data_IF_504369545557
#
_entry.id   IF_504369545557
#
_cell.length_a   1.000
_cell.length_b   1.000
_cell.length_c   1.000
_cell.angle_alpha   90.00
_cell.angle_beta   90.00
_cell.angle_gamma   90.00
#
_symmetry.space_group_name_H-M   'P 1'
#
loop_
_entity.id
_entity.type
_entity.pdbx_description
1 polymer ?
#
# COMPACT_ATOMS: atom_id res chain seq x y z
N UNK A 1 1.20 8.08 -11.42
CA UNK A 1 0.30 9.00 -12.66
C UNK A 1 0.57 8.36 -13.50
N UNK A 2 0.38 7.04 -13.90
CA UNK A 2 0.44 6.00 -15.25
C UNK A 2 -1.06 6.88 -15.60
N UNK A 3 -2.27 6.42 -14.75
CA UNK A 3 -3.41 6.48 -14.78
C UNK A 3 -4.09 7.84 -14.80
N UNK A 4 -3.94 8.10 -13.84
CA UNK A 4 -4.02 9.81 -13.60
C UNK A 4 -3.49 10.59 -13.31
N UNK A 5 -2.27 11.84 -14.32
CA UNK A 5 -1.95 12.32 -14.48
C UNK A 5 -2.11 13.47 -13.38
N UNK A 6 -3.46 13.70 -12.84
CA UNK A 6 -3.07 15.22 -12.14
C UNK A 6 -3.73 14.60 -10.57
N UNK A 7 -3.48 12.79 -10.49
CA UNK A 7 -3.58 12.71 -8.65
C UNK A 7 -2.75 13.56 -8.25
N UNK A 8 -3.31 13.65 -6.59
CA UNK A 8 -2.68 14.55 -5.93
C UNK A 8 -2.41 13.97 -4.60
N UNK A 9 -1.55 13.30 -4.25
CA UNK A 9 -0.73 12.49 -3.18
C UNK A 9 -0.69 13.35 -1.88
N UNK A 10 -1.33 13.02 -0.81
CA UNK A 10 -1.04 13.73 0.84
C UNK A 10 -0.26 12.77 1.61
N UNK A 11 0.56 12.76 2.45
CA UNK A 11 0.48 11.80 3.37
C UNK A 11 1.22 12.58 4.68
N UNK A 12 0.35 12.05 5.86
CA UNK A 12 0.25 12.47 7.13
C UNK A 12 1.21 10.77 8.04
N UNK A 13 2.29 11.41 8.89
CA UNK A 13 2.54 10.46 9.47
C UNK A 13 2.43 10.14 10.81
N UNK A 14 1.90 9.38 11.80
CA UNK A 14 1.49 8.80 13.08
C UNK A 14 1.95 9.01 14.05
N UNK A 15 3.24 8.22 13.11
CA UNK A 15 4.88 7.67 14.36
C UNK A 15 4.55 6.56 15.13
N UNK A 16 3.39 5.22 14.48
CA UNK A 16 2.56 4.77 15.54
C UNK A 16 2.05 3.51 14.58
N UNK A 17 2.34 2.50 14.98
CA UNK A 17 1.87 0.92 14.26
C UNK A 17 -0.06 0.85 14.52
N UNK A 18 -0.34 1.61 15.63
CA UNK A 18 -1.40 0.86 16.23
C UNK A 18 -2.00 2.53 17.37
N UNK A 19 -2.21 3.40 16.83
CA UNK A 19 -3.24 4.37 17.86
C UNK A 19 -4.59 4.79 16.90
N UNK A 20 -5.89 4.21 17.28
CA UNK A 20 -6.86 4.75 16.11
C UNK A 20 -7.44 5.98 16.70
N UNK A 21 -7.04 6.59 17.68
CA UNK A 21 -7.31 7.82 18.12
C UNK A 21 -6.69 9.18 17.02
N UNK A 22 -5.01 8.98 16.92
CA UNK A 22 -4.23 9.60 16.25
C UNK A 22 -4.91 8.96 14.42
N UNK A 23 -4.52 7.93 14.12
CA UNK A 23 -5.22 7.19 13.02
C UNK A 23 -6.79 7.96 12.53
N UNK A 24 -7.44 7.98 13.27
CA UNK A 24 -8.77 9.00 12.90
C UNK A 24 -8.19 10.12 12.50
N UNK A 25 -8.21 11.16 13.68
CA UNK A 25 -7.37 12.14 13.26
C UNK A 25 -6.62 12.31 11.81
N UNK A 26 -5.80 11.80 11.73
CA UNK A 26 -5.49 12.28 10.40
C UNK A 26 -6.19 11.65 9.12
N UNK A 27 -6.76 10.71 9.34
CA UNK A 27 -7.78 10.05 8.16
C UNK A 27 -8.60 11.58 8.01
N UNK A 28 -9.47 11.91 9.08
CA UNK A 28 -9.97 13.33 8.84
C UNK A 28 -9.50 14.62 8.21
N UNK A 29 -8.95 14.53 8.81
CA UNK A 29 -7.52 16.01 8.62
C UNK A 29 -7.28 15.50 7.03
N UNK A 30 -6.97 14.72 6.57
CA UNK A 30 -6.56 14.36 4.91
C UNK A 30 -8.17 14.88 4.27
N UNK A 31 -9.05 13.74 4.76
CA UNK A 31 -10.60 13.96 3.85
C UNK A 31 -11.23 15.79 4.43
N UNK A 32 -10.62 16.42 5.39
CA UNK A 32 -11.13 18.05 5.57
C UNK A 32 -10.32 18.32 4.33
N UNK A 33 -9.26 17.98 3.70
CA UNK A 33 -8.48 19.04 3.23
C UNK A 33 -8.78 18.43 1.59
N UNK A 34 -9.74 17.28 1.49
CA UNK A 34 -10.48 17.04 0.13
C UNK A 34 -10.16 16.08 -0.50
N UNK A 35 -9.24 15.29 0.45
CA UNK A 35 -9.11 13.59 0.38
C UNK A 35 -10.24 12.88 -0.32
N UNK A 36 -10.39 12.21 -1.60
CA UNK A 36 -11.70 11.46 -1.70
C UNK A 36 -11.28 9.80 -1.85
N UNK A 37 -10.49 9.28 -1.36
CA UNK A 37 -9.44 8.41 -0.78
C UNK A 37 -8.87 8.16 0.06
N UNK A 38 -8.70 7.34 0.94
CA UNK A 38 -8.19 7.20 2.35
C UNK A 38 -7.36 5.79 2.05
N UNK A 39 -6.10 5.92 2.37
CA UNK A 39 -5.07 4.75 2.05
C UNK A 39 -4.26 4.59 3.22
N UNK A 40 -4.09 3.65 4.16
CA UNK A 40 -3.61 3.64 5.62
C UNK A 40 -2.35 2.55 5.39
N UNK A 41 -1.13 2.76 6.17
CA UNK A 41 -0.20 1.76 6.71
C UNK A 41 -0.18 1.82 8.37
N UNK A 42 -1.21 1.88 9.02
CA UNK A 42 -1.63 1.69 10.23
C UNK A 42 -2.56 0.11 10.40
N UNK A 43 -2.09 -0.43 11.50
CA UNK A 43 -3.26 -1.21 11.96
C UNK A 43 -4.41 -1.59 12.71
N UNK A 44 -5.19 0.06 12.52
CA UNK A 44 -6.50 0.26 13.40
C UNK A 44 -7.15 0.36 11.98
N UNK A 45 -8.95 -0.13 12.18
CA UNK A 45 -9.83 -0.02 11.56
C UNK A 45 -10.39 1.78 11.28
N UNK A 46 -9.67 2.56 12.12
CA UNK A 46 -9.96 4.01 12.11
C UNK A 46 -10.11 4.79 11.19
N UNK A 47 -8.63 4.53 10.33
CA UNK A 47 -8.89 5.72 8.81
C UNK A 47 -9.86 5.33 7.80
N UNK A 48 -10.97 3.81 7.83
CA UNK A 48 -11.37 3.02 7.02
C UNK A 48 -13.07 3.84 7.66
N UNK A 49 -12.90 4.08 8.73
CA UNK A 49 -14.03 3.91 9.56
C UNK A 49 -14.64 5.62 9.70
N UNK A 50 -13.40 6.33 9.40
CA UNK A 50 -13.68 7.71 9.14
C UNK A 50 -13.80 7.79 7.39
N UNK A 51 -13.06 7.58 6.85
CA UNK A 51 -13.68 7.29 5.21
C UNK A 51 -15.41 7.03 5.04
N UNK A 52 -15.74 5.63 5.59
CA UNK A 52 -17.37 5.08 5.63
C UNK A 52 -18.33 6.34 6.25
N UNK A 53 -17.65 7.26 7.52
CA UNK A 53 -18.55 7.84 7.92
C UNK A 53 -18.70 9.58 7.50
N UNK A 54 -17.52 9.50 6.77
CA UNK A 54 -17.64 10.90 5.40
C UNK A 54 -17.51 10.54 4.06
N UNK A 55 -18.40 9.56 4.16
CA UNK A 55 -18.70 9.22 2.37
C UNK A 55 -17.87 9.24 1.39
N UNK A 56 -16.15 8.89 1.73
CA UNK A 56 -15.07 8.66 0.74
C UNK A 56 -14.92 7.53 0.75
N UNK A 57 -14.12 6.81 -0.39
CA UNK A 57 -13.20 5.65 -0.06
C UNK A 57 -12.02 5.34 0.66
N UNK A 58 -12.15 4.12 0.66
CA UNK A 58 -11.06 3.52 1.81
C UNK A 58 -10.21 2.27 0.92
N UNK A 59 -8.87 2.10 1.50
CA UNK A 59 -7.86 1.21 0.95
C UNK A 59 -7.94 0.43 2.76
N UNK A 60 -8.35 -1.00 2.77
CA UNK A 60 -7.13 -1.65 3.87
C UNK A 60 -6.17 -1.91 4.10
N UNK A 61 -5.45 -2.16 5.17
CA UNK A 61 -3.66 -2.65 5.48
C UNK A 61 -4.01 -4.20 6.25
N UNK A 62 -2.85 -4.80 5.62
CA UNK A 62 -2.49 -6.04 6.47
C UNK A 62 -3.67 -7.47 6.77
N UNK A 63 -4.60 -7.19 6.69
CA UNK A 63 -5.96 -7.91 6.60
C UNK A 63 -7.54 -7.09 5.61
N UNK A 64 -8.47 -7.92 5.40
CA UNK A 64 -9.46 -7.48 4.86
C UNK A 64 -10.41 -6.71 5.88
N UNK A 65 -10.61 -5.13 5.41
CA UNK A 65 -11.34 -4.34 6.38
C UNK A 65 -13.03 -4.42 6.15
N UNK A 66 -13.29 -5.33 5.08
CA UNK A 66 -14.60 -4.50 4.59
C UNK A 66 -15.59 -4.74 5.80
N UNK A 67 -15.30 -5.98 6.30
CA UNK A 67 -16.23 -6.23 8.19
C UNK A 67 -17.12 -4.75 8.52
N UNK A 68 -15.36 -3.93 8.49
CA UNK A 68 -15.74 -2.37 9.40
C UNK A 68 -16.17 -1.20 8.97
N UNK A 69 -15.96 -1.25 7.16
CA UNK A 69 -16.30 -0.12 6.58
C UNK A 69 -17.18 -0.15 5.60
N UNK A 70 -17.98 -1.18 4.85
CA UNK A 70 -18.34 -2.18 3.80
C UNK A 70 -19.22 -0.96 2.95
N UNK A 71 -18.99 0.28 3.17
CA UNK A 71 -19.55 1.36 1.91
C UNK A 71 -18.62 2.47 1.68
N UNK A 72 -17.05 2.04 2.42
CA UNK A 72 -16.02 2.24 2.25
C UNK A 72 -14.71 2.14 1.18
N UNK A 73 -14.57 0.65 1.99
CA UNK A 73 -13.78 -0.24 1.59
C UNK A 73 -14.10 -0.33 0.29
N UNK A 74 -12.65 -0.62 -0.32
CA UNK A 74 -12.13 -0.98 -1.72
C UNK A 74 -12.08 -2.38 -2.21
N UNK A 75 -11.06 -2.58 -1.12
CA UNK A 75 -10.38 -3.16 -1.00
C UNK A 75 -9.17 -3.13 -0.14
N UNK A 76 -8.23 -4.38 0.61
CA UNK A 76 -7.20 -4.18 1.58
C UNK A 76 -6.06 -4.68 0.45
N UNK A 77 -4.54 -4.52 1.37
CA UNK A 77 -3.58 -4.64 1.12
C UNK A 77 -3.49 -6.30 2.29
N UNK A 78 -3.38 -7.46 2.15
CA UNK A 78 -3.38 -8.14 2.97
C UNK A 78 -2.22 -8.92 2.86
N UNK A 79 -1.28 -9.41 4.13
CA UNK A 79 -0.22 -9.22 4.52
C UNK A 79 -0.42 -11.25 5.01
N UNK A 80 0.37 -12.07 4.10
CA UNK A 80 -0.19 -13.91 4.37
C UNK A 80 0.98 -14.70 4.71
N UNK A 81 0.86 -14.27 6.14
CA UNK A 81 1.98 -14.70 6.89
C UNK A 81 1.97 -16.66 6.98
N UNK A 82 0.42 -17.10 7.30
CA UNK A 82 0.34 -18.52 7.54
C UNK A 82 1.44 -19.54 6.97
N UNK A 83 1.34 -19.53 5.57
CA UNK A 83 2.46 -20.30 4.79
C UNK A 83 3.84 -20.14 5.19
N UNK A 84 4.14 -18.77 5.25
CA UNK A 84 5.69 -18.52 5.51
C UNK A 84 6.03 -18.71 7.01
N UNK A 85 4.89 -18.61 8.39
CA UNK A 85 5.47 -19.38 9.58
C UNK A 85 5.13 -20.59 9.63
N UNK A 86 4.48 -21.17 8.20
CA UNK A 86 4.08 -23.10 8.76
C UNK A 86 5.53 -23.43 7.72
N UNK A 87 6.27 -22.66 7.03
CA UNK A 87 7.54 -23.47 6.58
C UNK A 87 9.02 -23.28 7.29
N UNK A 88 9.11 -21.78 8.34
CA UNK A 88 10.14 -21.56 9.50
C UNK A 88 9.82 -22.87 10.05
N UNK A 89 8.45 -22.79 10.75
CA UNK A 89 8.34 -24.13 11.53
C UNK A 89 8.89 -25.14 11.39
N UNK A 90 8.43 -25.65 10.40
CA UNK A 90 9.11 -26.78 9.70
C UNK A 90 10.06 -26.95 9.71
N UNK A 91 11.02 -26.12 8.61
CA UNK A 91 12.64 -25.47 8.84
C UNK A 91 12.88 -26.16 10.54
N UNK A 92 12.86 -25.33 11.31
CA UNK A 92 12.91 -25.97 12.94
C UNK A 92 12.95 -27.48 13.42
N UNK A 93 12.04 -28.13 12.73
CA UNK A 93 11.86 -29.49 13.15
C UNK A 93 12.99 -30.19 11.98
N UNK A 94 13.14 -29.96 11.45
CA UNK A 94 13.67 -30.19 10.72
C UNK A 94 15.17 -30.16 10.65
N UNK A 95 15.43 -28.96 11.49
CA UNK A 95 17.46 -28.93 11.83
C UNK A 95 17.79 -28.35 10.74
N UNK A 96 16.91 -27.09 9.72
CA UNK A 96 17.19 -26.94 8.12
C UNK A 96 17.35 -24.95 8.89
N UNK A 97 16.36 -24.50 9.74
CA UNK A 97 16.17 -23.34 10.04
C UNK A 97 17.48 -22.03 10.39
N UNK A 98 17.42 -21.30 9.28
CA UNK A 98 18.61 -20.00 9.55
C UNK A 98 17.91 -19.15 9.74
N UNK A 99 18.67 -17.60 10.04
CA UNK A 99 18.55 -16.56 10.57
C UNK A 99 18.65 -15.54 9.08
N UNK A 100 17.52 -15.44 8.33
CA UNK A 100 17.35 -14.88 7.35
C UNK A 100 16.62 -13.62 6.60
N UNK A 101 17.29 -12.69 6.29
CA UNK A 101 16.63 -11.78 5.95
C UNK A 101 15.06 -11.65 4.90
N UNK A 102 14.05 -11.30 4.97
CA UNK A 102 13.03 -12.17 4.12
C UNK A 102 12.25 -11.25 3.47
N UNK A 103 12.31 -10.78 2.04
CA UNK A 103 11.86 -9.16 1.38
C UNK A 103 10.83 -10.21 0.40
N UNK A 104 9.73 -10.28 0.32
CA UNK A 104 8.86 -10.97 -0.47
C UNK A 104 7.48 -10.03 -0.62
N UNK A 105 6.79 -10.66 -1.59
CA UNK A 105 5.80 -9.79 -2.26
C UNK A 105 4.66 -10.43 -2.73
N UNK A 106 3.91 -10.21 -4.14
CA UNK A 106 2.77 -10.37 -4.40
C UNK A 106 3.26 -11.91 -5.15
N UNK A 107 4.36 -11.77 -6.28
CA UNK A 107 4.90 -13.00 -6.61
C UNK A 107 5.72 -14.52 -5.91
N UNK A 108 5.72 -13.96 -4.34
CA UNK A 108 5.98 -15.14 -3.10
C UNK A 108 5.02 -15.36 -2.35
N UNK A 109 3.28 -15.04 -2.61
CA UNK A 109 1.88 -14.97 -2.42
C UNK A 109 2.39 -14.35 -0.78
N UNK A 110 3.06 -13.53 -0.27
CA UNK A 110 3.46 -13.06 0.62
C UNK A 110 2.40 -11.53 0.79
N UNK A 111 1.80 -11.06 0.13
CA UNK A 111 1.28 -10.14 0.04
C UNK A 111 0.08 -10.57 -1.28
N UNK A 112 -0.88 -10.07 -1.13
CA UNK A 112 -2.49 -10.47 -1.89
C UNK A 112 -3.59 -9.63 -1.85
N UNK A 113 -4.13 -8.94 -2.75
CA UNK A 113 -5.22 -8.02 -2.20
C UNK A 113 -6.65 -8.78 -2.30
N UNK A 114 -7.21 -8.27 -1.11
CA UNK A 114 -9.15 -8.68 -0.41
C UNK A 114 -9.38 -8.50 -1.91
N UNK A 115 -10.80 -9.24 -1.89
CA UNK A 115 -11.69 -9.20 -2.73
C UNK A 115 -12.29 -7.83 -2.96
N UNK A 116 -11.81 -7.18 -4.18
CA UNK A 116 -13.16 -5.85 -4.86
C UNK A 116 -14.22 -6.05 -4.33
N UNK A 117 -14.58 -4.58 -4.09
CA UNK A 117 -16.10 -4.65 -3.47
C UNK A 117 -16.44 -4.15 -4.50
N UNK A 118 -17.61 -4.89 -5.62
CA UNK A 118 -18.24 -4.70 -6.48
C UNK A 118 -20.00 -4.09 -6.65
N UNK A 119 -19.85 -3.27 -5.30
CA UNK A 119 -20.91 -2.48 -5.22
C UNK A 119 -19.94 -0.61 -5.17
N UNK A 120 -19.05 -0.78 -5.34
CA UNK A 120 -17.68 0.76 -5.16
C UNK A 120 -17.30 0.80 -6.15
N UNK A 121 -17.01 -0.63 -7.07
CA UNK A 121 -15.90 -0.52 -8.04
C UNK A 121 -16.68 -0.76 -9.30
N UNK A 122 -16.63 -0.37 -10.63
CA UNK A 122 -17.31 -0.77 -11.53
C UNK A 122 -15.92 -2.01 -12.03
N UNK A 123 -17.01 -2.71 -12.78
CA UNK A 123 -16.38 -3.94 -13.09
C UNK A 123 -14.84 -3.81 -13.94
N UNK A 124 -14.62 -2.64 -15.03
CA UNK A 124 -13.30 -2.50 -15.63
C UNK A 124 -12.55 -1.79 -15.21
N UNK A 125 -12.68 -1.02 -13.89
CA UNK A 125 -11.57 -0.76 -12.91
C UNK A 125 -11.15 -1.92 -12.08
N UNK A 126 -12.05 -2.74 -11.63
CA UNK A 126 -11.71 -4.52 -11.16
C UNK A 126 -10.75 -5.30 -12.16
N UNK A 127 -11.15 -5.49 -12.88
CA UNK A 127 -10.49 -5.88 -14.08
C UNK A 127 -9.16 -5.06 -14.56
N UNK A 128 -9.24 -3.55 -14.78
CA UNK A 128 -7.57 -3.32 -14.93
C UNK A 128 -6.56 -3.50 -13.95
N UNK A 129 -7.40 -3.47 -12.46
CA UNK A 129 -6.37 -3.63 -11.17
C UNK A 129 -5.94 -4.86 -11.32
N UNK A 130 -6.66 -5.72 -11.83
CA UNK A 130 -6.48 -7.14 -11.68
C UNK A 130 -5.46 -7.47 -12.63
N UNK A 131 -5.61 -6.85 -13.31
CA UNK A 131 -4.26 -6.83 -14.73
C UNK A 131 -2.70 -6.04 -14.43
N UNK A 132 -3.22 -5.12 -13.23
CA UNK A 132 -2.08 -4.82 -12.74
C UNK A 132 -1.49 -5.26 -12.04
N UNK A 133 -1.77 -6.48 -11.00
CA UNK A 133 -1.41 -7.40 -9.67
C UNK A 133 -0.87 -8.38 -10.41
N UNK A 134 -1.31 -8.87 -11.81
CA UNK A 134 -0.29 -10.08 -12.35
C UNK A 134 0.79 -9.58 -13.04
N UNK A 135 0.32 -8.31 -13.50
CA UNK A 135 1.90 -7.47 -14.23
C UNK A 135 2.98 -7.69 -13.00
N UNK A 136 2.51 -7.06 -11.99
CA UNK A 136 3.66 -7.07 -10.71
C UNK A 136 3.87 -8.61 -10.21
N UNK A 137 2.85 -9.21 -10.12
CA UNK A 137 3.54 -10.94 -9.55
C UNK A 137 3.91 -11.62 -11.32
N UNK A 138 4.22 -10.95 -12.27
CA UNK A 138 4.53 -11.82 -13.43
C UNK A 138 6.27 -10.60 -13.19
N UNK A 139 6.45 -9.47 -12.89
CA UNK A 139 7.36 -8.90 -12.92
C UNK A 139 7.79 -7.99 -14.64
N UNK A 140 6.68 -8.09 -15.18
CA UNK A 140 6.42 -6.98 -16.37
C UNK A 140 5.87 -5.36 -15.70
N UNK A 141 5.33 -5.09 -14.54
CA UNK A 141 5.19 -4.29 -14.20
C UNK A 141 5.95 -3.96 -12.65
N UNK A 142 6.74 -2.66 -12.71
CA UNK A 142 7.24 -2.32 -11.39
C UNK A 142 6.64 -0.96 -10.51
N UNK A 143 6.26 -0.96 -9.49
CA UNK A 143 5.71 0.75 -8.71
C UNK A 143 6.79 1.32 -9.08
N UNK A 144 7.90 1.17 -9.31
CA UNK A 144 9.30 2.08 -9.06
C UNK A 144 10.11 2.00 -10.39
N UNK A 145 9.72 1.61 -11.61
CA UNK A 145 10.08 1.89 -12.40
C UNK A 145 10.51 2.81 -13.25
N UNK A 146 11.74 3.68 -13.93
CA UNK A 146 11.71 5.24 -14.14
C UNK A 146 11.24 4.80 -15.48
N UNK A 147 11.38 6.76 -16.13
CA UNK A 147 12.27 7.18 -15.19
C UNK A 147 11.45 8.18 -13.74
N UNK A 148 12.22 7.87 -12.87
CA UNK A 148 11.37 8.73 -11.72
C UNK A 148 12.43 9.71 -11.09
N UNK A 149 11.79 11.28 -10.64
CA UNK A 149 12.04 12.19 -9.92
C UNK A 149 11.61 12.38 -8.18
N UNK A 150 12.40 12.69 -7.98
CA UNK A 150 12.12 13.58 -6.60
C UNK A 150 11.30 15.12 -6.68
N UNK A 151 11.12 15.60 -5.24
CA UNK A 151 10.55 16.50 -5.48
C UNK A 151 11.06 17.95 -5.79
N UNK A 152 12.71 17.45 -5.38
CA UNK A 152 13.52 18.51 -6.05
C UNK A 152 13.72 18.17 -7.49
N UNK A 153 13.38 17.84 -8.62
CA UNK A 153 13.30 17.71 -9.94
C UNK A 153 14.65 16.81 -10.05
N UNK A 154 15.10 16.16 -8.76
CA UNK A 154 16.22 15.56 -9.87
C UNK A 154 15.77 14.04 -9.87
N UNK A 155 16.82 13.27 -10.96
CA UNK A 155 16.49 12.16 -11.66
C UNK A 155 16.79 10.62 -10.62
N UNK A 156 16.13 10.00 -10.07
CA UNK A 156 16.46 9.10 -8.96
C UNK A 156 16.39 7.36 -9.66
N UNK A 157 15.64 7.38 -10.69
CA UNK A 157 15.56 5.92 -10.92
C UNK A 157 15.24 6.26 -12.71
N UNK A 158 16.36 6.20 -13.67
CA UNK A 158 16.32 6.13 -14.87
C UNK A 158 15.37 5.57 -15.45
N UNK A 159 15.13 6.19 -16.87
CA UNK A 159 14.23 5.24 -17.99
C UNK A 159 14.90 4.00 -18.18
N UNK A 160 14.26 2.93 -18.35
CA UNK A 160 13.99 1.64 -18.39
C UNK A 160 15.10 0.78 -16.78
N UNK A 161 14.87 1.68 -15.93
CA UNK A 161 15.81 1.13 -14.48
C UNK A 161 14.70 0.80 -14.09
N UNK A 162 15.00 -0.21 -12.78
CA UNK A 162 14.28 -0.54 -11.94
C UNK A 162 14.72 0.33 -10.52
N UNK A 163 14.21 0.62 -9.44
CA UNK A 163 14.64 0.85 -8.05
C UNK A 163 15.33 -0.97 -7.81
N UNK A 164 15.95 -0.39 -6.53
CA UNK A 164 16.35 -2.05 -6.44
C UNK A 164 15.97 -1.94 -4.72
N UNK A 165 16.26 -3.44 -4.33
CA UNK A 165 15.60 -3.39 -2.67
C UNK A 165 16.37 -2.59 -2.32
N UNK A 166 17.85 -2.08 -2.24
CA UNK A 166 18.71 -0.86 -1.13
C UNK A 166 18.11 0.31 -1.42
N UNK A 167 17.37 0.91 -2.31
CA UNK A 167 17.21 1.74 -2.79
C UNK A 167 15.52 1.98 -2.33
N UNK A 168 14.95 0.99 -2.61
CA UNK A 168 13.51 1.04 -1.85
C UNK A 168 13.50 0.56 -0.29
N UNK A 169 14.80 0.14 0.70
CA UNK A 169 14.73 0.26 1.87
C UNK A 169 15.49 1.36 2.19
N UNK A 170 15.86 2.04 1.87
CA UNK A 170 17.21 3.45 1.96
C UNK A 170 15.84 4.42 1.59
N UNK A 171 15.00 4.61 1.23
CA UNK A 171 14.53 5.72 0.26
C UNK A 171 13.91 6.65 1.50
N UNK A 172 14.34 7.93 1.58
CA UNK A 172 14.17 8.90 2.47
C UNK A 172 14.01 10.35 1.84
N UNK A 173 13.23 9.93 0.70
CA UNK A 173 12.89 11.11 -0.22
C UNK A 173 11.11 10.97 -0.37
N UNK A 174 10.70 11.86 -0.67
CA UNK A 174 9.25 12.10 -1.85
C UNK A 174 9.74 11.51 -3.37
N UNK A 175 8.57 11.27 -4.00
CA UNK A 175 8.81 11.20 -5.53
C UNK A 175 7.97 12.23 -5.90
N UNK A 176 8.25 13.25 -6.74
CA UNK A 176 7.14 14.17 -7.65
C UNK A 176 6.00 13.49 -7.50
N UNK A 177 5.18 14.89 -7.61
CA UNK A 177 3.61 14.88 -7.16
C UNK A 177 3.49 14.25 -5.69
N UNK A 178 3.67 13.83 -5.09
CA UNK A 178 3.21 13.98 -3.31
C UNK A 178 3.64 15.60 -2.49
N UNK A 179 2.23 15.60 -2.29
CA UNK A 179 3.00 16.96 -1.45
C UNK A 179 3.00 16.60 -0.09
N UNK A 180 3.98 17.67 0.57
CA UNK A 180 4.28 17.63 1.60
C UNK A 180 6.14 17.29 1.82
N UNK A 181 5.86 17.28 3.37
CA UNK A 181 7.95 16.78 3.20
C UNK A 181 8.36 15.56 4.00
N UNK A 182 9.26 14.87 4.03
CA UNK A 182 9.36 13.97 4.59
C UNK A 182 10.24 14.38 5.89
N UNK A 183 9.27 13.64 6.68
CA UNK A 183 9.34 13.83 8.29
C UNK A 183 10.97 13.81 8.52
N UNK A 184 11.78 15.33 9.83
CA UNK A 184 13.13 14.52 10.23
C UNK A 184 13.17 14.28 11.54
#
# INVERSE_FOLDING_TARGET
AKVNPDVKIKIIWNYSWYDPGKEADAANTLINQGADIIVQHTDSYAPCQAAEKAGVLAFGQASNQEAFCPNAHMTSIEDIWGPYYAAKAQAVVDGTWGSEDTWQGFKDGMVEMSPYNTKLLPLDIILEAKNMETAIENGTLHSFEGPIYNQAGELVVKEGEVADDGMLAGMMFYVQGIDGEVPQ
#
